data_IF_045950316576
#
_entry.id   IF_045950316576
#
_cell.length_a   1.000
_cell.length_b   1.000
_cell.length_c   1.000
_cell.angle_alpha   90.00
_cell.angle_beta   90.00
_cell.angle_gamma   90.00
#
_symmetry.space_group_name_H-M   'P 1'
#
loop_
_entity.id
_entity.type
_entity.pdbx_description
1 polymer ?
#
# COMPACT_ATOMS: atom_id res chain seq x y z
N UNK A 1 -12.74 -6.92 8.64
CA UNK A 1 -13.40 -6.11 7.75
C UNK A 1 -11.86 -5.78 6.66
N UNK A 2 -12.20 -6.82 5.41
CA UNK A 2 -11.46 -6.72 4.67
C UNK A 2 -10.88 -5.87 3.94
N UNK A 3 -9.76 -4.92 3.12
CA UNK A 3 -10.09 -3.37 2.23
C UNK A 3 -9.53 -4.66 0.81
N UNK A 4 -10.49 -4.51 -0.04
CA UNK A 4 -9.79 -5.43 -1.15
C UNK A 4 -8.91 -6.25 -0.95
N UNK A 5 -8.86 -7.16 -0.32
CA UNK A 5 -8.15 -8.54 -0.01
C UNK A 5 -7.27 -8.37 0.98
N UNK A 6 -6.71 -6.84 1.69
CA UNK A 6 -5.86 -6.78 2.71
C UNK A 6 -6.73 -6.64 3.96
N UNK A 7 -5.82 -7.65 5.07
CA UNK A 7 -6.51 -7.50 6.64
C UNK A 7 -5.92 -6.47 7.13
N UNK A 8 -6.30 -5.32 7.79
CA UNK A 8 -6.30 -4.46 8.18
C UNK A 8 -5.33 -4.36 10.03
N UNK A 9 -3.89 -4.23 10.03
CA UNK A 9 -3.52 -4.43 11.78
C UNK A 9 -3.84 -3.07 12.34
N UNK A 10 -3.41 -3.38 13.95
CA UNK A 10 -3.53 -2.16 14.42
C UNK A 10 -2.64 -1.39 14.22
N UNK A 11 -1.42 -1.24 13.46
CA UNK A 11 -0.78 -0.13 13.23
C UNK A 11 -1.60 0.92 12.31
N UNK A 12 -2.49 -0.09 11.34
CA UNK A 12 -3.71 0.66 10.41
C UNK A 12 -4.94 0.91 10.60
N UNK A 13 -4.94 0.50 12.15
CA UNK A 13 -6.34 1.35 13.15
C UNK A 13 -5.68 2.57 13.31
N UNK A 14 -4.19 2.51 14.12
CA UNK A 14 -3.71 3.97 14.71
C UNK A 14 -3.63 4.93 13.35
N UNK A 15 -3.18 4.56 12.14
CA UNK A 15 -3.00 5.79 11.00
C UNK A 15 -4.49 5.91 10.66
N UNK A 16 -5.49 4.97 10.50
CA UNK A 16 -6.49 5.75 10.16
C UNK A 16 -7.36 6.64 11.22
N UNK A 17 -7.27 6.22 12.56
CA UNK A 17 -8.10 7.51 13.54
C UNK A 17 -7.08 8.68 13.20
N UNK A 18 -5.85 8.85 13.36
CA UNK A 18 -4.92 9.65 13.50
C UNK A 18 -5.49 10.57 11.78
N UNK A 19 -5.79 9.92 11.11
CA UNK A 19 -6.07 10.48 9.48
C UNK A 19 -7.60 11.09 9.97
N UNK A 20 -8.45 10.60 10.09
CA UNK A 20 -9.83 10.65 10.62
C UNK A 20 -9.92 11.80 11.12
N UNK A 21 -8.71 12.30 12.30
CA UNK A 21 -8.68 13.43 13.08
C UNK A 21 -7.97 14.57 12.28
N UNK A 22 -7.67 13.94 11.16
CA UNK A 22 -7.37 14.99 9.99
C UNK A 22 -8.07 15.35 9.12
N UNK A 23 -9.20 14.95 9.24
CA UNK A 23 -10.35 15.69 8.39
C UNK A 23 -10.61 14.83 6.92
N UNK A 24 -9.51 13.49 7.17
CA UNK A 24 -9.34 12.64 6.08
C UNK A 24 -10.85 12.25 5.73
N UNK A 25 -11.07 11.51 4.65
CA UNK A 25 -12.90 10.77 4.03
C UNK A 25 -12.12 9.44 4.24
N UNK A 26 -12.91 8.43 4.27
CA UNK A 26 -13.17 6.98 4.53
C UNK A 26 -12.10 6.95 3.13
N UNK A 27 -12.66 7.30 2.14
CA UNK A 27 -12.12 6.59 0.93
C UNK A 27 -10.52 7.26 0.92
N UNK A 28 -10.18 8.63 1.36
CA UNK A 28 -9.02 8.65 1.70
C UNK A 28 -7.75 7.71 2.17
N UNK A 29 -8.51 7.69 3.51
CA UNK A 29 -7.90 7.08 4.50
C UNK A 29 -7.64 5.79 4.22
N UNK A 30 -8.65 5.01 3.62
CA UNK A 30 -8.72 3.67 2.64
C UNK A 30 -7.54 3.34 1.62
N UNK A 31 -7.31 4.47 0.78
CA UNK A 31 -6.34 4.50 0.29
C UNK A 31 -4.84 4.92 0.33
N UNK A 32 -4.37 5.51 1.82
CA UNK A 32 -3.44 5.67 2.25
C UNK A 32 -3.24 4.78 2.99
N UNK A 33 -3.87 3.58 3.74
CA UNK A 33 -3.55 2.01 3.98
C UNK A 33 -3.09 1.44 3.40
N UNK A 34 -3.56 0.69 1.97
CA UNK A 34 -3.38 0.48 0.93
C UNK A 34 -1.91 0.86 0.57
N UNK A 35 -1.36 1.84 0.12
CA UNK A 35 -0.47 2.43 -0.01
C UNK A 35 0.65 2.41 0.66
N UNK A 36 0.30 2.30 1.81
CA UNK A 36 1.36 2.55 3.22
C UNK A 36 1.57 0.93 2.74
N UNK A 37 0.54 -0.09 3.00
CA UNK A 37 0.71 -1.57 3.44
C UNK A 37 1.86 -2.38 1.92
N UNK A 38 1.92 -1.34 0.83
CA UNK A 38 2.40 -2.09 -0.57
C UNK A 38 3.75 -1.39 -0.20
N UNK A 39 4.04 0.26 0.71
CA UNK A 39 5.47 0.88 0.77
C UNK A 39 6.22 -0.18 1.62
N UNK A 40 4.99 -1.07 3.04
CA UNK A 40 6.00 -1.77 3.52
C UNK A 40 6.34 -3.13 2.89
N UNK A 41 5.39 -3.71 2.54
CA UNK A 41 6.11 -4.69 1.67
C UNK A 41 7.43 -4.47 0.61
N UNK A 42 7.23 -3.26 -0.17
CA UNK A 42 8.59 -3.04 -0.80
C UNK A 42 9.95 -3.66 0.05
N UNK A 43 9.50 -2.66 1.39
CA UNK A 43 10.83 -2.36 2.09
C UNK A 43 11.19 -3.71 2.53
N UNK A 44 10.26 -4.46 2.71
CA UNK A 44 10.65 -5.78 3.58
C UNK A 44 11.50 -6.97 1.82
N UNK A 45 10.86 -6.37 0.94
CA UNK A 45 11.64 -7.02 -0.17
C UNK A 45 12.86 -6.93 -0.08
N UNK A 46 13.12 -5.22 0.04
CA UNK A 46 14.81 -4.98 -0.19
C UNK A 46 15.21 -4.98 0.84
N UNK A 47 15.02 -5.75 2.54
CA UNK A 47 15.52 -6.21 3.74
C UNK A 47 15.57 -7.10 4.08
N UNK A 48 14.61 -7.95 3.49
CA UNK A 48 14.44 -9.53 3.99
C UNK A 48 14.37 -10.62 3.07
N UNK A 49 14.38 -11.70 3.43
CA UNK A 49 13.94 -13.11 2.70
C UNK A 49 12.74 -12.92 1.91
N UNK A 50 11.77 -12.65 2.30
CA UNK A 50 10.36 -12.42 1.19
C UNK A 50 10.85 -11.83 -0.14
N UNK A 51 10.15 -12.03 -0.71
CA UNK A 51 10.23 -11.35 -2.15
C UNK A 51 9.16 -11.07 -3.05
N UNK A 52 8.88 -10.14 -3.09
CA UNK A 52 7.86 -9.48 -4.34
C UNK A 52 7.72 -9.67 -5.58
N UNK A 53 6.79 -10.38 -6.23
CA UNK A 53 6.36 -10.17 -7.27
C UNK A 53 6.25 -8.95 -7.72
N UNK A 54 7.16 -8.41 -8.74
CA UNK A 54 7.21 -6.90 -8.99
C UNK A 54 5.72 -6.70 -10.07
N UNK A 55 5.84 -7.98 -10.89
CA UNK A 55 4.52 -8.05 -11.59
C UNK A 55 3.12 -7.95 -11.39
N UNK A 56 2.83 -9.14 -10.46
CA UNK A 56 1.92 -9.55 -9.33
C UNK A 56 1.25 -7.78 -8.95
N UNK A 57 2.43 -7.65 -8.31
CA UNK A 57 2.12 -6.27 -7.60
C UNK A 57 1.90 -4.82 -8.24
N UNK A 58 2.68 -5.00 -9.27
CA UNK A 58 1.93 -3.96 -10.26
C UNK A 58 0.10 -4.08 -10.77
N UNK A 59 0.13 -5.18 -11.29
CA UNK A 59 -1.54 -5.78 -11.28
C UNK A 59 -2.61 -5.32 -9.94
N UNK A 60 -2.00 -5.91 -8.63
CA UNK A 60 -2.52 -5.40 -7.53
C UNK A 60 -2.99 -3.79 -7.38
N UNK A 61 -1.84 -2.93 -7.59
CA UNK A 61 -2.02 -1.21 -8.01
C UNK A 61 -3.21 -1.03 -9.37
N UNK A 62 -2.87 -2.05 -10.66
CA UNK A 62 -4.35 -1.80 -10.96
C UNK A 62 -5.34 -1.68 -10.41
N UNK A 63 -5.43 -3.22 -10.17
CA UNK A 63 -7.11 -3.53 -9.42
C UNK A 63 -7.26 -2.32 -7.78
N UNK A 64 -6.53 -1.99 -7.17
CA UNK A 64 -6.72 -0.93 -6.76
C UNK A 64 -7.14 0.08 -6.92
N UNK A 65 -6.67 0.90 -8.13
CA UNK A 65 -6.87 2.21 -8.69
C UNK A 65 -8.56 1.97 -9.53
N UNK A 66 -8.17 0.60 -9.98
CA UNK A 66 -10.04 0.76 -11.16
C UNK A 66 -11.15 0.51 -9.45
N UNK A 67 -10.54 -0.44 -7.87
CA UNK A 67 -12.39 -0.11 -7.35
C UNK A 67 -11.93 0.78 -6.86
N UNK A 68 -10.88 2.43 -6.78
CA UNK A 68 -11.44 3.36 -6.04
C UNK A 68 -12.02 4.43 -7.04
N UNK A 69 -11.65 4.01 -8.18
CA UNK A 69 -12.74 5.12 -9.63
C UNK A 69 -13.81 5.03 -9.71
N UNK A 70 -14.42 3.57 -8.32
CA UNK A 70 -16.01 4.29 -7.97
C UNK A 70 -16.30 5.46 -6.97
N UNK A 71 -15.08 5.59 -5.84
CA UNK A 71 -15.28 6.92 -5.04
C UNK A 71 -15.26 8.07 -5.78
N UNK A 72 -14.35 8.14 -6.89
CA UNK A 72 -14.00 9.18 -7.53
C UNK A 72 -15.31 9.93 -8.08
N UNK A 73 -15.87 8.92 -9.23
CA UNK A 73 -17.36 9.23 -9.70
C UNK A 73 -18.32 9.54 -8.98
N UNK A 74 -18.29 9.09 -7.34
CA UNK A 74 -19.22 9.51 -6.50
C UNK A 74 -18.87 10.85 -5.75
N UNK A 75 -17.79 11.15 -6.18
CA UNK A 75 -17.70 12.62 -5.56
C UNK A 75 -16.81 12.50 -4.10
N UNK A 76 -16.47 10.87 -3.51
CA UNK A 76 -16.10 10.61 -2.01
C UNK A 76 -14.72 10.69 -2.19
N UNK A 77 -13.93 10.69 -3.28
CA UNK A 77 -11.94 10.84 -3.39
C UNK A 77 -12.05 11.78 -4.52
N UNK A 78 -11.07 12.54 -4.14
CA UNK A 78 -10.50 13.72 -5.74
C UNK A 78 -9.78 12.43 -6.86
N UNK A 79 -9.61 12.90 -8.07
CA UNK A 79 -9.17 12.08 -8.97
C UNK A 79 -7.49 12.84 -8.97
N UNK A 80 -7.33 13.25 -8.53
CA UNK A 80 -6.09 14.29 -7.87
C UNK A 80 -5.01 13.27 -6.59
N UNK A 81 -5.93 12.57 -5.85
CA UNK A 81 -5.23 11.95 -4.99
C UNK A 81 -5.15 10.61 -5.38
N UNK A 82 -6.34 10.08 -6.19
CA UNK A 82 -5.99 8.82 -6.84
C UNK A 82 -4.78 7.99 -7.86
N UNK A 83 -4.77 9.48 -8.21
CA UNK A 83 -3.56 9.35 -9.24
C UNK A 83 -2.41 9.80 -8.87
N UNK A 84 -1.95 10.51 -7.71
CA UNK A 84 -1.16 10.91 -6.93
C UNK A 84 -0.52 9.33 -6.27
N UNK A 85 -1.71 8.70 -5.23
CA UNK A 85 -1.33 7.37 -4.84
C UNK A 85 -0.91 6.65 -5.55
N UNK A 86 -1.79 6.11 -7.00
CA UNK A 86 -0.87 5.52 -8.24
C UNK A 86 -0.08 5.53 -8.69
N UNK A 87 0.56 6.74 -8.73
CA UNK A 87 2.11 7.36 -9.58
C UNK A 87 3.13 7.22 -8.31
N UNK A 88 2.82 7.36 -7.14
CA UNK A 88 3.40 6.91 -5.89
C UNK A 88 3.60 5.56 -5.80
N UNK A 89 2.45 4.49 -5.55
CA UNK A 89 2.48 3.19 -5.59
C UNK A 89 3.55 2.42 -6.62
N UNK A 90 3.17 2.92 -7.95
CA UNK A 90 4.27 2.94 -9.35
C UNK A 90 5.89 2.94 -8.39
N UNK A 91 6.23 4.72 -8.00
CA UNK A 91 7.29 4.86 -7.95
C UNK A 91 8.15 3.58 -6.86
N UNK A 92 7.08 3.21 -6.14
CA UNK A 92 7.59 2.04 -5.15
C UNK A 92 8.02 0.90 -6.01
N UNK A 93 7.53 0.71 -6.77
CA UNK A 93 7.60 -1.06 -7.52
C UNK A 93 8.81 -0.09 -8.58
N UNK A 94 9.66 0.65 -8.71
CA UNK A 94 10.59 1.12 -9.02
C UNK A 94 12.08 -0.03 -8.66
N UNK A 95 12.77 0.40 -9.65
CA UNK A 95 14.10 -0.08 -8.88
C UNK A 95 14.82 0.92 -8.26
N UNK A 96 16.47 1.55 -8.28
CA UNK A 96 17.20 2.13 -7.00
C UNK A 96 16.32 3.85 -7.20
N UNK A 97 15.38 3.98 -8.01
CA UNK A 97 14.93 5.48 -7.44
C UNK A 97 13.90 5.36 -6.08
N UNK A 98 12.94 4.22 -6.39
CA UNK A 98 12.30 3.86 -5.52
C UNK A 98 12.43 4.25 -3.97
N UNK A 99 14.11 3.47 -3.51
CA UNK A 99 14.20 3.71 -2.39
C UNK A 99 14.89 4.70 -1.63
N UNK A 100 14.75 6.23 -1.86
CA UNK A 100 14.67 7.70 -1.70
C UNK A 100 13.09 7.79 -1.31
N UNK A 101 12.37 7.55 -2.55
CA UNK A 101 10.79 8.00 -2.09
C UNK A 101 10.02 7.19 -1.10
N UNK A 102 10.23 5.47 -1.28
CA UNK A 102 9.70 4.88 -0.04
C UNK A 102 10.41 5.43 1.50
N UNK A 103 11.54 5.81 1.84
CA UNK A 103 12.19 5.93 2.80
C UNK A 103 11.35 7.48 3.45
N UNK A 104 11.58 8.37 2.22
CA UNK A 104 10.40 9.66 2.50
C UNK A 104 8.78 9.71 2.95
N UNK A 105 8.48 8.52 2.17
CA UNK A 105 7.04 8.68 2.72
C UNK A 105 6.77 7.48 3.88
N UNK A 106 7.99 6.87 4.62
CA UNK A 106 7.78 5.94 5.28
C UNK A 106 8.27 6.82 6.54
N UNK A 107 8.99 7.71 6.75
CA UNK A 107 9.61 8.80 7.63
C UNK A 107 8.34 9.71 8.08
N UNK A 108 6.89 9.93 7.65
CA UNK A 108 6.02 10.24 8.42
C UNK A 108 6.10 8.82 9.67
N UNK A 109 5.84 8.84 11.16
CA UNK A 109 5.65 7.91 12.35
C UNK A 109 4.56 6.97 12.46
N UNK A 110 3.66 7.30 11.55
CA UNK A 110 2.20 6.69 11.75
C UNK A 110 2.32 5.67 10.25
N UNK A 111 3.10 6.01 9.62
CA UNK A 111 3.57 4.90 8.44
C UNK A 111 4.53 4.28 8.13
N UNK A 112 5.35 4.51 8.86
CA UNK A 112 7.03 3.87 9.38
C UNK A 112 6.80 3.07 10.50
N UNK A 113 5.58 3.26 11.18
CA UNK A 113 5.54 2.30 12.81
C UNK A 113 5.82 0.78 12.51
N UNK A 114 4.69 0.20 11.44
CA UNK A 114 4.46 -0.67 11.15
C UNK A 114 3.59 -1.36 9.76
N UNK A 115 3.76 -2.13 9.24
CA UNK A 115 2.67 -2.83 8.34
C UNK A 115 1.52 -2.29 8.40
N UNK A 116 0.25 -0.90 7.73
CA UNK A 116 -0.98 -0.79 8.29
C UNK A 116 -2.33 -1.38 7.78
N UNK A 117 -1.71 -2.37 6.18
CA UNK A 117 -2.40 -4.05 6.20
C UNK A 117 -1.65 -4.75 5.55
N UNK A 118 -2.05 -6.05 6.29
CA UNK A 118 -1.15 -7.32 5.16
C UNK A 118 -1.30 -7.42 3.98
N UNK A 119 -0.87 -7.36 3.10
CA UNK A 119 -0.62 -7.53 1.25
C UNK A 119 -1.48 -9.01 1.12
N UNK A 120 -1.94 -8.82 0.26
CA UNK A 120 -2.52 -10.55 -0.17
C UNK A 120 -1.15 -11.20 -0.78
N UNK A 121 -1.26 -12.33 -0.25
CA UNK A 121 -0.51 -13.38 -0.69
C UNK A 121 0.37 -13.63 -2.11
N UNK A 122 -0.43 -13.35 -2.90
CA UNK A 122 -0.34 -13.83 -4.08
C UNK A 122 0.73 -12.23 -5.04
N UNK A 123 0.77 -11.29 -4.20
CA UNK A 123 1.75 -10.58 -4.66
C UNK A 123 3.38 -11.12 -3.90
N UNK A 124 3.57 -11.87 -3.70
CA UNK A 124 4.79 -12.41 -2.45
C UNK A 124 5.02 -14.04 -3.68
N UNK A 125 6.47 -13.75 -4.20
CA UNK A 125 7.01 -15.27 -4.79
C UNK A 125 6.70 -16.00 -3.71
N UNK A 126 6.35 -17.09 -3.88
CA UNK A 126 6.11 -18.65 -3.05
C UNK A 126 8.10 -18.80 -3.21
N UNK A 127 8.25 -19.02 -2.04
CA UNK A 127 9.57 -19.75 -1.23
C UNK A 127 8.98 -20.96 -1.93
N UNK A 128 9.48 -21.56 -2.98
CA UNK A 128 9.44 -23.03 -3.26
C UNK A 128 10.61 -23.69 -2.25
N UNK A 129 10.56 -24.23 -0.66
CA UNK A 129 11.22 -25.37 0.20
C UNK A 129 11.59 -25.73 -0.82
N UNK A 130 12.21 -25.95 -1.12
CA UNK A 130 13.06 -27.62 -1.55
C UNK A 130 13.43 -28.39 -0.55
N UNK A 131 12.60 -29.43 -0.57
CA UNK A 131 12.47 -30.78 0.08
C UNK A 131 13.23 -31.32 0.09
N UNK A 132 14.88 -31.33 0.52
CA UNK A 132 16.09 -31.90 0.11
C UNK A 132 16.22 -32.85 1.82
#
# INVERSE_FOLDING_TARGET
MGLLGFELTDAGKLLAVSRWEQGLTDAQVALEIVTTALAHAVRLDATSTTKLDRAASADLVGRVTKAFLAYVTEGLLGVTNLEEAASRMGSFLGGQVATSCLDDYLADPFRGMAPTAVCPDEIYLRVEAEEE
#
